data_IF_876014485471
#
_entry.id   IF_876014485471
#
_cell.length_a   1.000
_cell.length_b   1.000
_cell.length_c   1.000
_cell.angle_alpha   90.00
_cell.angle_beta   90.00
_cell.angle_gamma   90.00
#
_symmetry.space_group_name_H-M   'P 1'
#
loop_
_entity.id
_entity.type
_entity.pdbx_description
1 polymer ?
#
# COMPACT_ATOMS: atom_id res chain seq x y z
N UNK A 1 -18.49 -34.30 -33.88
CA UNK A 1 -20.11 -34.30 -33.79
C UNK A 1 -20.04 -32.82 -33.02
N UNK A 2 -20.40 -31.80 -33.65
CA UNK A 2 -21.55 -31.15 -33.94
C UNK A 2 -21.21 -29.69 -32.39
N UNK A 3 -20.82 -29.00 -33.11
CA UNK A 3 -20.91 -27.17 -33.09
C UNK A 3 -22.64 -26.99 -32.98
N UNK A 4 -22.86 -25.63 -33.06
CA UNK A 4 -22.68 -24.46 -32.63
C UNK A 4 -23.49 -23.64 -31.46
N UNK A 5 -23.54 -22.55 -31.27
CA UNK A 5 -24.17 -21.52 -31.57
C UNK A 5 -23.90 -20.53 -30.40
N UNK A 6 -24.01 -19.11 -30.49
CA UNK A 6 -24.69 -17.92 -31.79
C UNK A 6 -24.87 -16.84 -31.25
N UNK A 7 -24.27 -15.74 -31.74
CA UNK A 7 -24.79 -14.63 -32.35
C UNK A 7 -25.93 -13.96 -31.26
N UNK A 8 -25.61 -13.13 -31.17
CA UNK A 8 -26.01 -11.65 -30.69
C UNK A 8 -25.94 -10.48 -31.09
N UNK A 9 -26.25 -10.13 -32.48
CA UNK A 9 -25.86 -8.73 -32.82
C UNK A 9 -27.41 -7.92 -32.07
N UNK A 10 -26.89 -6.49 -31.09
CA UNK A 10 -28.07 -6.13 -31.45
C UNK A 10 -27.76 -4.29 -32.01
N UNK A 11 -28.50 -4.68 -32.97
CA UNK A 11 -28.81 -3.31 -34.03
C UNK A 11 -28.61 -1.73 -33.23
N UNK A 12 -28.11 -1.23 -33.71
CA UNK A 12 -28.05 0.26 -33.34
C UNK A 12 -29.16 1.00 -34.29
N UNK A 13 -30.08 1.39 -33.55
CA UNK A 13 -31.18 1.89 -34.05
C UNK A 13 -31.54 3.73 -34.24
N UNK A 14 -31.14 3.83 -35.32
CA UNK A 14 -30.87 5.50 -35.46
C UNK A 14 -32.24 5.81 -36.16
N UNK A 15 -32.70 7.29 -35.13
CA UNK A 15 -33.87 7.82 -35.16
C UNK A 15 -33.89 8.89 -35.63
N UNK A 16 -33.69 9.80 -37.31
CA UNK A 16 -34.07 10.89 -37.31
C UNK A 16 -35.32 11.23 -37.63
N UNK A 17 -35.32 12.40 -36.97
CA UNK A 17 -36.81 12.84 -37.27
C UNK A 17 -36.79 15.13 -37.11
N UNK A 18 -36.05 15.52 -37.62
CA UNK A 18 -36.81 16.86 -38.67
C UNK A 18 -37.46 17.64 -37.58
N UNK A 19 -37.00 18.80 -37.94
CA UNK A 19 -36.89 20.15 -38.11
C UNK A 19 -38.66 20.71 -37.55
N UNK A 20 -38.26 21.96 -37.02
CA UNK A 20 -38.79 23.45 -36.97
C UNK A 20 -38.10 24.70 -37.16
N UNK A 21 -38.02 25.05 -38.09
CA UNK A 21 -37.79 26.52 -38.31
C UNK A 21 -38.34 27.29 -37.32
N UNK A 22 -38.32 28.53 -36.30
CA UNK A 22 -38.75 29.55 -35.82
C UNK A 22 -38.30 30.44 -36.07
N UNK A 23 -37.71 31.91 -36.88
CA UNK A 23 -37.75 32.76 -36.89
C UNK A 23 -38.20 33.64 -35.86
N UNK A 24 -37.60 34.47 -34.90
CA UNK A 24 -37.81 35.16 -33.86
C UNK A 24 -36.52 36.44 -34.33
N UNK A 25 -37.05 37.47 -34.34
CA UNK A 25 -36.38 38.55 -34.59
C UNK A 25 -35.98 39.30 -33.19
N UNK A 26 -34.55 39.85 -33.41
CA UNK A 26 -33.88 40.90 -32.86
C UNK A 26 -34.79 41.58 -31.61
N UNK A 27 -33.10 41.19 -30.61
CA UNK A 27 -33.11 42.46 -29.50
C UNK A 27 -31.50 42.42 -28.96
N UNK A 28 -30.72 43.17 -29.99
CA UNK A 28 -29.02 43.88 -29.40
C UNK A 28 -29.19 44.29 -28.41
N UNK A 29 -28.99 43.40 -26.63
CA UNK A 29 -28.83 44.02 -25.93
C UNK A 29 -27.03 43.97 -25.45
N UNK A 30 -26.23 44.65 -25.88
CA UNK A 30 -24.79 45.00 -25.38
C UNK A 30 -24.92 44.32 -23.87
N UNK A 31 -24.35 43.25 -23.69
CA UNK A 31 -23.87 42.87 -22.69
C UNK A 31 -22.16 42.97 -22.33
N UNK A 32 -21.81 43.97 -21.70
CA UNK A 32 -20.20 43.41 -21.61
C UNK A 32 -20.14 42.40 -20.49
N UNK A 33 -19.39 41.14 -21.34
CA UNK A 33 -19.76 39.95 -20.53
C UNK A 33 -18.17 40.21 -20.90
N UNK A 34 -17.44 40.34 -19.97
CA UNK A 34 -15.72 40.57 -19.30
C UNK A 34 -16.14 39.06 -18.15
N UNK A 35 -16.53 37.99 -18.99
CA UNK A 35 -16.12 36.30 -18.47
C UNK A 35 -14.94 36.17 -18.03
N UNK A 36 -14.54 36.51 -17.21
CA UNK A 36 -13.16 36.13 -16.67
C UNK A 36 -13.27 34.92 -16.23
N UNK A 37 -12.77 34.13 -17.74
CA UNK A 37 -12.10 32.80 -17.51
C UNK A 37 -11.09 32.79 -16.44
N UNK A 38 -11.99 32.35 -15.17
CA UNK A 38 -11.23 32.22 -14.01
C UNK A 38 -10.40 30.28 -14.23
N UNK A 39 -9.07 30.83 -15.27
CA UNK A 39 -8.20 29.49 -14.78
C UNK A 39 -8.06 28.98 -13.63
N UNK A 40 -8.45 28.23 -13.42
CA UNK A 40 -8.19 27.84 -11.68
C UNK A 40 -6.79 27.06 -11.95
N UNK A 41 -5.73 27.71 -11.83
CA UNK A 41 -4.47 27.82 -11.63
C UNK A 41 -4.71 26.57 -10.75
N UNK A 42 -4.89 24.99 -11.35
CA UNK A 42 -4.07 23.84 -10.25
C UNK A 42 -3.02 24.44 -10.25
N UNK A 43 -2.72 24.37 -8.45
CA UNK A 43 -1.29 24.50 -7.99
C UNK A 43 -0.39 23.57 -8.39
N UNK A 44 0.84 23.23 -9.02
CA UNK A 44 1.42 22.34 -9.08
C UNK A 44 1.37 21.51 -7.78
N UNK A 45 0.65 20.07 -8.11
CA UNK A 45 0.90 19.28 -6.81
C UNK A 45 2.51 18.95 -6.77
N UNK A 46 3.35 19.66 -5.62
CA UNK A 46 4.01 19.17 -5.65
C UNK A 46 4.53 17.76 -4.86
N UNK A 47 4.95 17.05 -6.02
CA UNK A 47 4.91 15.67 -5.25
C UNK A 47 6.60 15.02 -5.03
N UNK A 48 7.12 16.32 -4.15
CA UNK A 48 8.52 16.49 -3.99
C UNK A 48 7.97 16.63 -1.95
N UNK A 49 6.94 16.54 -1.52
CA UNK A 49 6.49 16.54 -0.26
C UNK A 49 5.56 16.02 0.30
N UNK A 50 5.21 14.53 -0.40
CA UNK A 50 4.48 13.94 0.51
C UNK A 50 5.15 13.43 1.87
N UNK A 51 5.43 13.70 2.52
CA UNK A 51 5.00 13.67 4.00
C UNK A 51 4.05 12.78 4.65
N UNK A 52 4.26 11.55 4.95
CA UNK A 52 2.67 10.88 5.19
C UNK A 52 2.54 11.39 6.34
N UNK A 53 1.31 11.60 6.32
CA UNK A 53 0.14 12.46 7.62
C UNK A 53 0.22 11.02 8.53
N UNK A 54 -0.16 11.16 10.02
CA UNK A 54 -0.02 10.46 11.29
C UNK A 54 -1.12 9.86 11.19
N UNK A 55 -2.20 9.77 10.17
CA UNK A 55 -2.95 9.10 9.81
C UNK A 55 -3.15 7.64 8.74
N UNK A 56 -2.09 8.10 7.84
CA UNK A 56 -1.37 7.66 6.80
C UNK A 56 -0.27 6.45 6.84
N UNK A 57 0.19 6.57 8.69
CA UNK A 57 1.39 5.80 8.98
C UNK A 57 0.64 5.37 9.74
N UNK A 58 -0.41 5.28 10.61
CA UNK A 58 -1.19 4.21 11.18
C UNK A 58 -2.32 3.25 10.49
N UNK A 59 -2.63 3.62 9.50
CA UNK A 59 -3.20 2.61 8.50
C UNK A 59 -2.12 1.79 7.55
N UNK A 60 -0.93 2.29 7.60
CA UNK A 60 0.10 1.60 6.81
C UNK A 60 0.81 0.58 7.66
N UNK A 61 1.20 0.90 8.99
CA UNK A 61 1.67 0.56 9.59
C UNK A 61 0.81 -0.31 11.00
N UNK A 62 -0.63 -0.33 11.10
CA UNK A 62 -1.36 -1.43 11.68
C UNK A 62 -1.66 -2.77 11.69
N UNK A 63 -1.23 -3.22 10.04
CA UNK A 63 -0.83 -4.63 9.71
C UNK A 63 0.36 -5.39 10.92
N UNK A 64 1.38 -4.55 11.19
CA UNK A 64 2.53 -4.87 11.41
C UNK A 64 2.98 -4.43 13.03
N UNK A 65 2.21 -3.52 13.46
CA UNK A 65 2.25 -2.62 14.55
C UNK A 65 2.81 -3.08 15.81
N UNK A 66 1.92 -4.77 15.68
CA UNK A 66 2.00 -5.31 16.93
C UNK A 66 2.70 -6.93 16.38
N UNK A 67 3.73 -6.34 16.26
CA UNK A 67 4.85 -7.56 15.58
C UNK A 67 6.06 -7.71 16.82
N UNK A 68 6.39 -8.15 16.99
CA UNK A 68 7.96 -8.25 18.03
C UNK A 68 9.12 -6.77 17.35
N UNK A 69 9.79 -6.28 18.12
CA UNK A 69 10.42 -5.65 17.77
C UNK A 69 11.61 -5.96 16.63
N UNK A 70 12.30 -6.93 17.17
CA UNK A 70 13.02 -7.77 16.60
C UNK A 70 12.30 -8.40 14.80
N UNK A 71 11.41 -8.24 14.56
CA UNK A 71 10.69 -9.02 13.51
C UNK A 71 10.54 -7.44 12.97
N UNK A 72 9.71 -6.61 13.64
CA UNK A 72 9.45 -5.47 12.92
C UNK A 72 10.75 -4.12 12.41
N UNK A 73 11.86 -4.84 13.35
CA UNK A 73 13.10 -3.90 12.54
C UNK A 73 13.37 -4.75 11.44
N UNK A 74 13.24 -5.67 11.15
CA UNK A 74 14.03 -6.66 9.87
C UNK A 74 12.44 -6.60 9.02
N UNK A 75 11.38 -6.59 8.90
CA UNK A 75 10.08 -5.90 8.23
C UNK A 75 10.59 -4.23 7.54
N UNK A 76 10.73 -3.63 8.21
CA UNK A 76 10.78 -1.92 8.01
C UNK A 76 12.58 -2.30 6.86
N UNK A 77 13.45 -2.40 7.68
CA UNK A 77 14.81 -2.86 6.76
C UNK A 77 14.58 -3.12 4.90
N UNK A 78 14.07 -4.38 4.94
CA UNK A 78 13.58 -5.36 4.16
C UNK A 78 13.01 -4.45 3.27
N UNK A 79 12.15 -3.66 3.63
CA UNK A 79 10.95 -2.57 2.79
C UNK A 79 11.17 -2.11 1.73
N UNK A 80 12.78 -1.60 2.13
CA UNK A 80 13.47 -0.43 1.29
C UNK A 80 14.13 -1.45 0.29
N UNK A 81 14.14 -2.71 0.21
CA UNK A 81 14.83 -3.37 -0.66
C UNK A 81 13.16 -4.19 -1.32
N UNK A 82 12.29 -3.83 -2.08
CA UNK A 82 10.99 -4.45 -2.17
C UNK A 82 11.28 -5.40 -3.37
N UNK A 83 12.08 -5.27 -4.26
CA UNK A 83 12.62 -6.23 -5.33
C UNK A 83 13.23 -7.90 -4.65
N UNK A 84 14.15 -7.55 -3.69
CA UNK A 84 14.77 -8.55 -2.98
C UNK A 84 13.67 -9.53 -1.75
N UNK A 85 12.47 -8.61 -1.56
CA UNK A 85 11.33 -9.63 -0.94
C UNK A 85 10.74 -10.28 -1.90
N UNK A 86 10.97 -9.70 -3.13
CA UNK A 86 9.74 -10.69 -3.89
C UNK A 86 11.30 -11.96 -4.13
N UNK A 87 12.47 -11.34 -4.30
CA UNK A 87 13.28 -12.64 -4.83
C UNK A 87 12.99 -13.80 -3.90
N UNK A 88 13.28 -13.09 -2.27
CA UNK A 88 13.27 -14.12 -1.36
C UNK A 88 11.69 -15.11 -1.15
N UNK A 89 11.08 -14.13 -1.53
CA UNK A 89 9.42 -14.84 -1.85
C UNK A 89 9.36 -16.15 -2.83
N UNK A 90 9.77 -15.90 -4.08
CA UNK A 90 9.93 -16.63 -5.10
C UNK A 90 10.81 -17.95 -4.47
N UNK A 91 12.07 -17.75 -3.79
CA UNK A 91 13.50 -18.36 -3.34
C UNK A 91 12.72 -19.07 -2.41
N UNK A 92 11.82 -18.58 -1.26
CA UNK A 92 11.12 -19.88 -0.35
C UNK A 92 9.96 -20.86 -0.84
N UNK A 93 9.48 -20.25 -1.74
CA UNK A 93 8.39 -20.64 -2.44
C UNK A 93 8.74 -22.14 -3.13
N UNK A 94 10.25 -21.95 -3.94
CA UNK A 94 10.68 -22.85 -5.20
C UNK A 94 11.96 -23.83 -3.73
N UNK A 95 11.68 -23.37 -2.72
CA UNK A 95 12.73 -24.63 -1.79
C UNK A 95 11.74 -25.04 -0.82
N UNK A 96 10.97 -25.22 -0.47
CA UNK A 96 9.51 -25.37 0.13
C UNK A 96 9.98 -26.99 0.85
N UNK A 97 10.83 -27.83 0.14
CA UNK A 97 11.39 -29.02 0.86
C UNK A 97 12.52 -29.09 1.60
N UNK A 98 13.10 -27.61 1.74
CA UNK A 98 14.58 -27.90 2.28
C UNK A 98 14.00 -27.71 3.90
N UNK A 99 14.94 -27.72 5.38
CA UNK A 99 14.72 -27.23 6.22
C UNK A 99 14.98 -25.93 6.19
N UNK A 100 14.35 -25.42 7.09
CA UNK A 100 14.87 -23.83 7.70
C UNK A 100 16.69 -23.08 7.71
N UNK A 101 17.17 -24.58 8.60
CA UNK A 101 18.97 -24.49 8.46
C UNK A 101 19.28 -24.15 7.00
N UNK A 102 19.22 -25.13 6.22
CA UNK A 102 19.24 -25.53 4.76
C UNK A 102 18.76 -24.51 4.08
N UNK A 103 17.77 -23.36 4.08
CA UNK A 103 17.27 -22.55 3.31
C UNK A 103 18.02 -21.26 3.53
N UNK A 104 17.73 -21.18 4.76
CA UNK A 104 19.05 -20.27 5.24
C UNK A 104 20.54 -20.12 4.74
N UNK A 105 21.11 -21.20 5.33
CA UNK A 105 22.25 -21.49 4.20
C UNK A 105 22.50 -21.14 2.82
N UNK A 106 21.63 -21.52 2.06
CA UNK A 106 21.49 -21.96 0.56
C UNK A 106 21.40 -19.94 0.57
N UNK A 107 20.70 -18.99 0.99
CA UNK A 107 20.30 -17.88 1.24
C UNK A 107 21.49 -16.68 1.55
N UNK A 108 22.29 -17.42 1.80
CA UNK A 108 23.89 -16.70 1.88
C UNK A 108 24.32 -16.17 1.18
N UNK A 109 24.07 -17.18 0.12
CA UNK A 109 24.80 -17.23 -1.40
C UNK A 109 24.10 -16.51 -2.39
N UNK A 110 23.16 -15.68 -1.51
CA UNK A 110 22.52 -14.46 -2.10
C UNK A 110 23.18 -12.72 -1.83
N UNK A 111 22.91 -11.79 -2.77
CA UNK A 111 23.17 -10.65 -2.17
C UNK A 111 22.31 -10.07 -1.62
N UNK A 112 22.03 -10.94 -0.62
CA UNK A 112 20.14 -9.96 -0.47
C UNK A 112 20.72 -9.19 1.18
N UNK A 113 20.12 -7.70 1.07
CA UNK A 113 20.43 -7.52 2.43
C UNK A 113 19.84 -8.49 3.87
N UNK A 114 20.61 -8.30 4.84
CA UNK A 114 20.47 -9.39 5.68
C UNK A 114 19.32 -9.02 6.50
N UNK A 115 18.28 -8.16 6.38
CA UNK A 115 16.93 -7.99 7.23
C UNK A 115 15.97 -8.76 6.30
N UNK A 116 16.28 -9.08 5.30
CA UNK A 116 15.30 -9.61 3.90
C UNK A 116 15.77 -11.68 4.37
N UNK A 117 17.07 -11.74 4.43
CA UNK A 117 17.08 -13.08 4.34
C UNK A 117 16.88 -13.46 5.85
N UNK A 118 16.61 -12.80 7.20
CA UNK A 118 15.94 -13.40 8.63
C UNK A 118 14.88 -13.30 8.20
N UNK A 119 13.98 -12.38 7.29
CA UNK A 119 12.38 -12.95 7.03
C UNK A 119 11.99 -14.09 6.31
N UNK A 120 13.33 -14.83 5.44
CA UNK A 120 12.56 -16.24 5.39
C UNK A 120 12.50 -17.47 6.73
N UNK A 121 13.00 -16.65 7.86
CA UNK A 121 12.18 -17.79 8.76
C UNK A 121 10.34 -17.23 9.60
N UNK A 122 10.02 -16.04 8.69
CA UNK A 122 8.82 -15.78 8.62
C UNK A 122 7.76 -15.50 7.47
N UNK A 123 7.76 -16.76 6.83
CA UNK A 123 7.47 -16.98 5.55
C UNK A 123 5.64 -16.34 5.12
N UNK A 124 5.06 -16.49 5.90
CA UNK A 124 3.84 -15.46 6.00
C UNK A 124 3.96 -13.77 6.19
N UNK A 125 4.91 -13.52 6.67
CA UNK A 125 5.19 -12.13 6.47
C UNK A 125 5.72 -11.67 5.52
N UNK A 126 6.81 -12.46 5.18
CA UNK A 126 7.75 -12.29 3.73
C UNK A 126 6.86 -12.63 2.13
N UNK A 127 5.65 -13.24 2.79
CA UNK A 127 4.25 -13.61 1.64
C UNK A 127 3.57 -12.37 1.40
N UNK A 128 3.28 -11.98 2.43
CA UNK A 128 2.44 -10.17 2.96
C UNK A 128 3.57 -9.06 2.09
N UNK A 129 4.44 -8.80 2.40
CA UNK A 129 5.49 -8.00 1.50
C UNK A 129 4.90 -7.96 0.08
N UNK A 130 5.37 -9.67 -0.14
CA UNK A 130 5.58 -9.78 -1.76
C UNK A 130 4.29 -9.60 -2.68
N UNK A 131 3.17 -9.91 -1.73
CA UNK A 131 1.98 -9.81 -2.38
C UNK A 131 1.28 -8.49 -2.92
N UNK A 132 2.01 -7.52 -1.28
CA UNK A 132 1.73 -5.74 -1.50
C UNK A 132 2.25 -5.05 -1.68
N UNK A 133 3.14 -4.88 -3.40
CA UNK A 133 4.66 -4.31 -3.49
C UNK A 133 4.28 -2.69 -3.13
N UNK A 134 3.10 -1.82 -3.40
CA UNK A 134 2.80 -0.90 -3.36
C UNK A 134 3.14 -0.35 -1.88
N UNK A 135 2.10 -1.48 -0.80
CA UNK A 135 2.17 -0.94 0.30
C UNK A 135 3.80 -1.65 0.58
N UNK A 136 4.37 -2.34 0.44
CA UNK A 136 5.86 -2.20 1.17
C UNK A 136 6.91 -1.48 0.32
N UNK A 137 6.61 -0.41 -0.54
CA UNK A 137 7.44 0.38 -1.30
C UNK A 137 7.11 1.59 0.04
N UNK A 138 5.49 1.78 0.01
CA UNK A 138 5.58 3.25 0.40
C UNK A 138 6.07 2.79 2.23
N UNK A 139 6.03 1.65 2.74
CA UNK A 139 6.23 1.27 3.77
C UNK A 139 7.83 2.01 4.19
N UNK A 140 8.60 1.56 3.09
CA UNK A 140 9.97 1.21 2.95
C UNK A 140 10.62 3.11 2.52
N UNK A 141 9.56 3.82 2.01
CA UNK A 141 9.83 5.26 1.63
C UNK A 141 9.12 5.78 2.99
N UNK A 142 8.12 5.83 3.76
CA UNK A 142 7.74 6.59 5.27
C UNK A 142 9.12 5.78 6.14
N UNK A 143 9.81 4.61 6.18
CA UNK A 143 10.88 4.01 6.91
C UNK A 143 12.16 5.13 6.75
N UNK A 144 12.24 5.83 5.51
CA UNK A 144 13.56 6.47 5.19
C UNK A 144 13.39 7.64 5.45
N UNK A 145 12.05 8.41 5.17
CA UNK A 145 11.71 9.71 5.37
C UNK A 145 11.75 10.45 6.82
N UNK A 146 11.08 9.38 7.75
CA UNK A 146 10.95 9.66 9.04
C UNK A 146 10.90 8.69 9.98
N UNK A 147 12.19 7.57 10.05
CA UNK A 147 12.00 6.59 11.03
C UNK A 147 11.36 7.16 12.45
N UNK A 148 11.60 8.37 12.93
CA UNK A 148 11.13 8.75 14.52
C UNK A 148 9.59 8.37 14.47
N UNK A 149 9.05 9.67 13.64
CA UNK A 149 7.70 9.57 13.18
C UNK A 149 7.18 8.06 13.19
N UNK A 150 7.35 7.35 12.50
CA UNK A 150 7.35 5.77 12.10
C UNK A 150 7.01 5.13 13.17
N UNK A 151 8.38 5.39 13.80
CA UNK A 151 8.35 4.45 15.10
C UNK A 151 7.25 4.95 16.29
N UNK A 152 7.10 6.30 16.34
CA UNK A 152 6.28 7.06 17.57
C UNK A 152 4.88 6.46 17.08
N UNK A 153 4.74 6.55 15.80
CA UNK A 153 3.24 5.77 15.51
C UNK A 153 2.58 4.05 15.74
N UNK A 154 3.98 3.79 15.56
CA UNK A 154 3.81 1.99 15.83
C UNK A 154 3.62 2.18 17.64
N UNK A 155 4.47 2.85 18.47
CA UNK A 155 3.52 2.77 19.37
C UNK A 155 2.89 3.87 20.15
N UNK A 156 1.72 4.39 19.27
CA UNK A 156 0.77 5.27 19.25
C UNK A 156 -0.36 3.60 19.10
N UNK A 157 -0.25 2.79 17.98
CA UNK A 157 -0.75 2.23 17.42
C UNK A 157 -1.41 0.69 18.70
N UNK A 158 0.48 0.66 19.43
CA UNK A 158 0.58 -0.32 20.80
C UNK A 158 -0.37 0.11 21.77
N UNK A 159 -0.42 1.38 22.04
CA UNK A 159 -1.18 2.21 23.00
C UNK A 159 -2.97 1.81 22.90
N UNK A 160 -3.01 2.11 21.58
CA UNK A 160 -4.34 1.88 21.27
C UNK A 160 -4.64 0.61 21.40
N UNK A 161 -4.11 -0.75 21.19
CA UNK A 161 -4.52 -1.90 21.72
C UNK A 161 -4.44 -2.37 22.66
N UNK A 162 -3.61 -1.74 23.56
CA UNK A 162 -3.24 -2.09 25.49
C UNK A 162 -4.65 -1.58 25.69
N UNK A 163 -4.91 -0.77 25.62
CA UNK A 163 -6.17 0.35 25.51
C UNK A 163 -7.72 -0.26 25.45
N UNK A 164 -7.62 -0.38 24.42
CA UNK A 164 -8.47 -1.10 23.91
C UNK A 164 -8.82 -3.29 24.88
N UNK A 165 -7.39 -3.56 25.29
CA UNK A 165 -7.52 -4.94 26.11
C UNK A 165 -7.43 -5.92 25.11
N UNK A 166 -6.75 -5.46 24.10
CA UNK A 166 -6.64 -6.67 22.45
C UNK A 166 -5.44 -7.22 22.67
N UNK A 167 -4.62 -6.82 23.24
CA UNK A 167 -3.18 -7.42 23.44
C UNK A 167 -3.41 -8.70 24.61
N UNK A 168 -4.42 -8.70 25.62
CA UNK A 168 -4.42 -9.70 26.51
C UNK A 168 -5.25 -10.85 26.04
N UNK A 169 -5.61 -10.78 24.74
CA UNK A 169 -6.01 -11.76 24.33
C UNK A 169 -5.29 -12.98 23.37
N UNK A 170 -4.07 -12.22 22.91
CA UNK A 170 -2.92 -12.78 22.25
C UNK A 170 -1.79 -13.83 23.04
N UNK A 171 -2.52 -15.48 22.58
CA UNK A 171 -1.36 -16.35 22.97
C UNK A 171 -0.43 -16.55 22.72
N UNK A 172 0.85 -16.66 23.61
CA UNK A 172 2.17 -16.36 23.27
C UNK A 172 3.02 -15.40 22.96
N UNK A 173 2.39 -14.17 23.36
CA UNK A 173 3.21 -12.95 23.74
C UNK A 173 3.01 -12.32 25.30
N UNK A 174 3.99 -12.00 25.61
CA UNK A 174 3.91 -11.52 26.99
C UNK A 174 4.53 -9.73 26.71
N UNK A 175 3.80 -9.02 26.86
CA UNK A 175 3.32 -7.84 26.62
C UNK A 175 4.30 -7.01 27.83
N UNK A 176 5.25 -6.19 28.00
CA UNK A 176 5.75 -5.36 29.09
C UNK A 176 5.91 -3.96 28.66
N UNK A 177 6.08 -3.05 29.61
CA UNK A 177 6.21 -1.77 29.94
C UNK A 177 7.51 -1.48 30.03
N UNK A 178 8.01 -1.21 29.64
CA UNK A 178 9.89 -0.50 29.57
C UNK A 178 9.99 0.86 29.00
N UNK A 179 10.26 2.24 29.57
CA UNK A 179 10.23 3.14 29.56
C UNK A 179 9.55 4.05 28.96
N UNK A 180 8.29 3.65 29.23
CA UNK A 180 7.44 4.55 28.31
C UNK A 180 6.50 4.00 27.08
N UNK A 181 7.41 2.74 26.50
CA UNK A 181 7.09 2.04 25.45
C UNK A 181 6.54 0.68 25.86
N UNK A 182 5.72 0.04 24.82
CA UNK A 182 5.02 -1.05 24.82
C UNK A 182 5.73 -2.26 23.98
N UNK A 183 6.63 -2.94 24.55
CA UNK A 183 7.40 -4.12 23.79
C UNK A 183 6.90 -5.51 23.61
#
# INVERSE_FOLDING_TARGET
MKTPNSQLKRLISISLLSSSLLVGACSISSVDAADSLQIQTQEPMNLSDAEFSDAQLEQMLAPIALYPDSLLTHILIAATYPLEVVMASQFHSNNKQLSDEQLMKKAETMDWDPSVVALLAFPTVLEKLSNDLIWTQDLGDAFLENEVGLLGSIQSLRAQAYSANSLSKMKNMSVTHEDNQIV
#
